data_IF_228596880540
#
_entry.id   IF_228596880540
#
_cell.length_a   1.000
_cell.length_b   1.000
_cell.length_c   1.000
_cell.angle_alpha   90.00
_cell.angle_beta   90.00
_cell.angle_gamma   90.00
#
_symmetry.space_group_name_H-M   'P 1'
#
loop_
_entity.id
_entity.type
_entity.pdbx_description
1 polymer ?
#
# COMPACT_ATOMS: atom_id res chain seq x y z
N UNK A 1 20.26 42.58 46.40
CA UNK A 1 20.83 42.21 47.07
C UNK A 1 20.18 41.26 48.54
N UNK A 2 19.18 40.12 48.26
CA UNK A 2 18.60 39.19 49.23
C UNK A 2 18.16 37.90 48.84
N UNK A 3 18.69 37.06 49.18
CA UNK A 3 18.43 35.75 48.87
C UNK A 3 17.15 35.43 49.29
N UNK A 4 16.73 34.23 48.49
CA UNK A 4 15.75 33.14 49.11
C UNK A 4 16.29 32.12 48.54
N UNK A 5 16.16 31.29 49.68
CA UNK A 5 15.88 29.75 49.37
C UNK A 5 15.13 29.46 49.22
N UNK A 6 15.53 28.18 48.19
CA UNK A 6 14.63 27.41 47.90
C UNK A 6 14.59 25.84 49.24
N UNK A 7 13.35 25.41 49.62
CA UNK A 7 12.99 24.27 50.39
C UNK A 7 12.99 22.73 49.48
N UNK A 8 14.39 21.96 49.83
CA UNK A 8 13.92 20.34 49.47
C UNK A 8 12.77 19.90 48.99
N UNK A 9 12.49 19.44 48.48
CA UNK A 9 11.61 17.91 48.17
C UNK A 9 12.24 16.53 48.17
N UNK A 10 12.69 15.71 49.26
CA UNK A 10 12.89 14.60 49.25
C UNK A 10 11.19 14.02 49.26
N UNK A 11 11.23 13.52 48.57
CA UNK A 11 10.05 11.85 48.51
C UNK A 11 11.07 10.94 48.41
N UNK A 12 10.46 9.98 49.90
CA UNK A 12 11.35 8.40 49.73
C UNK A 12 10.79 8.13 48.90
N UNK A 13 12.08 6.95 48.34
CA UNK A 13 11.81 5.22 47.51
C UNK A 13 11.69 4.12 49.02
N UNK A 14 10.18 4.01 49.06
CA UNK A 14 9.94 2.90 50.39
C UNK A 14 9.69 1.64 49.29
N UNK A 15 10.93 1.17 49.07
CA UNK A 15 11.19 -0.39 49.06
C UNK A 15 9.63 -1.44 49.10
N UNK A 16 8.78 -2.20 48.02
CA UNK A 16 8.29 -2.95 48.12
C UNK A 16 8.83 -4.26 48.14
N UNK A 17 9.50 -4.69 49.44
CA UNK A 17 10.17 -6.67 49.42
C UNK A 17 8.48 -7.46 49.30
N UNK A 18 8.52 -8.05 47.98
CA UNK A 18 7.51 -8.80 47.42
C UNK A 18 7.98 -9.96 47.23
N UNK A 19 7.42 -11.02 47.60
CA UNK A 19 8.20 -12.31 47.49
C UNK A 19 7.96 -12.48 45.51
N UNK A 20 8.88 -13.33 44.87
CA UNK A 20 8.61 -14.15 43.32
C UNK A 20 7.85 -15.06 43.71
N UNK A 21 6.46 -15.29 43.07
CA UNK A 21 5.58 -16.36 42.71
C UNK A 21 5.34 -16.36 41.52
N UNK A 22 5.24 -17.30 40.46
CA UNK A 22 5.85 -17.06 39.01
C UNK A 22 4.68 -16.79 38.05
N UNK A 23 5.06 -15.80 37.36
CA UNK A 23 4.81 -15.31 36.04
C UNK A 23 5.29 -14.10 35.01
N UNK A 24 6.12 -14.55 34.69
CA UNK A 24 7.69 -12.89 34.44
C UNK A 24 6.95 -12.81 32.78
N UNK A 25 5.76 -12.58 32.81
CA UNK A 25 5.27 -12.10 31.46
C UNK A 25 5.15 -10.31 31.94
N UNK A 26 6.08 -10.01 32.13
CA UNK A 26 6.23 -8.49 32.11
C UNK A 26 5.71 -7.29 31.11
N UNK A 27 4.36 -7.75 30.87
CA UNK A 27 4.38 -6.32 29.73
C UNK A 27 3.38 -5.19 30.77
N UNK A 28 3.44 -5.00 30.58
CA UNK A 28 3.09 -2.96 30.85
C UNK A 28 1.86 -3.07 30.22
N UNK A 29 0.92 -3.86 30.59
CA UNK A 29 -0.66 -4.22 30.34
C UNK A 29 -1.51 -2.54 30.29
N UNK A 30 -1.10 -1.79 29.28
CA UNK A 30 -2.21 -0.02 29.02
C UNK A 30 -3.61 -0.75 29.26
N UNK A 31 -3.85 -1.33 29.76
CA UNK A 31 -5.26 -1.54 29.64
C UNK A 31 -6.45 -0.30 30.49
N UNK A 32 -6.33 1.19 30.00
CA UNK A 32 -6.82 2.42 29.77
C UNK A 32 -7.19 2.77 28.39
N UNK A 33 -8.37 3.18 28.93
CA UNK A 33 -9.10 4.01 27.76
C UNK A 33 -8.10 5.51 27.02
N UNK A 34 -7.05 4.97 26.34
CA UNK A 34 -6.58 5.95 25.94
C UNK A 34 -7.42 7.15 25.30
N UNK A 35 -8.81 7.46 25.29
CA UNK A 35 -9.33 8.23 24.31
C UNK A 35 -9.73 9.95 25.40
N UNK A 36 -8.80 9.76 26.40
CA UNK A 36 -9.21 11.24 27.52
C UNK A 36 -8.14 12.10 27.13
N UNK A 37 -7.03 12.16 27.18
CA UNK A 37 -6.42 13.18 27.24
C UNK A 37 -5.98 13.77 26.44
N UNK A 38 -6.13 15.38 26.62
CA UNK A 38 -6.45 16.55 25.50
C UNK A 38 -5.26 17.29 25.14
N UNK A 39 -3.92 16.46 24.90
CA UNK A 39 -3.11 17.37 24.39
C UNK A 39 -1.92 16.22 23.96
N UNK A 40 -1.55 16.11 22.63
CA UNK A 40 -0.72 15.61 22.06
C UNK A 40 -1.08 14.15 21.27
N UNK A 41 -0.16 14.04 19.79
CA UNK A 41 0.00 12.82 18.70
C UNK A 41 1.26 12.40 20.07
N UNK A 42 0.46 10.94 20.69
CA UNK A 42 1.37 9.74 21.23
C UNK A 42 3.04 10.08 20.85
N UNK A 43 3.90 10.59 21.12
CA UNK A 43 4.77 10.55 20.02
C UNK A 43 5.93 9.73 20.67
N UNK A 44 5.75 9.07 21.45
CA UNK A 44 6.35 7.93 22.22
C UNK A 44 6.29 6.93 21.67
N UNK A 45 4.68 6.66 21.19
CA UNK A 45 3.94 5.38 20.72
C UNK A 45 4.86 5.46 19.41
N UNK A 46 4.74 6.50 18.70
CA UNK A 46 4.64 6.74 16.78
C UNK A 46 6.41 5.97 17.03
N UNK A 47 7.26 7.08 17.99
CA UNK A 47 8.97 6.58 18.54
C UNK A 47 8.99 5.11 18.81
N UNK A 48 7.63 4.85 19.47
CA UNK A 48 8.27 3.43 20.03
C UNK A 48 7.85 2.55 19.02
N UNK A 49 6.82 2.54 17.56
CA UNK A 49 6.68 1.69 17.13
C UNK A 49 7.56 1.75 15.78
N UNK A 50 8.67 2.89 15.44
CA UNK A 50 9.61 3.10 14.16
C UNK A 50 10.57 2.52 15.31
N UNK A 51 10.84 2.66 16.39
CA UNK A 51 12.62 1.98 16.72
C UNK A 51 12.13 0.22 16.48
N UNK A 52 10.66 -0.41 16.77
CA UNK A 52 10.47 -1.76 16.53
C UNK A 52 10.47 -2.46 15.26
N UNK A 53 10.31 -1.12 14.38
CA UNK A 53 10.21 -1.73 12.75
C UNK A 53 11.33 -1.49 12.60
N UNK A 54 12.43 -0.87 13.02
CA UNK A 54 13.97 -0.74 11.89
C UNK A 54 14.79 -2.01 13.49
N UNK A 55 13.89 -2.12 14.21
CA UNK A 55 15.09 -2.66 15.32
C UNK A 55 14.28 -4.45 16.02
N UNK A 56 13.12 -4.34 15.69
CA UNK A 56 12.48 -5.63 16.22
C UNK A 56 12.47 -6.61 15.92
N UNK A 57 12.06 -7.87 16.39
CA UNK A 57 12.26 -9.09 16.22
C UNK A 57 10.42 -9.53 16.01
N UNK A 58 10.88 -11.05 15.94
CA UNK A 58 9.40 -12.01 15.70
C UNK A 58 8.21 -11.36 17.04
N UNK A 59 8.77 -11.49 17.76
CA UNK A 59 8.19 -10.65 19.30
C UNK A 59 7.41 -9.53 19.27
N UNK A 60 7.53 -8.93 18.40
CA UNK A 60 7.21 -7.24 18.10
C UNK A 60 6.28 -7.31 16.97
N UNK A 61 6.22 -8.31 15.84
CA UNK A 61 4.92 -8.68 15.13
C UNK A 61 3.50 -7.71 15.30
N UNK A 62 3.08 -8.92 16.86
CA UNK A 62 1.63 -8.37 17.09
C UNK A 62 1.71 -6.61 17.69
N UNK A 63 2.58 -5.81 17.95
CA UNK A 63 2.48 -4.78 18.28
C UNK A 63 2.41 -4.11 16.87
N UNK A 64 3.61 -4.66 16.07
CA UNK A 64 3.57 -3.78 15.00
C UNK A 64 2.01 -3.65 14.44
N UNK A 65 1.79 -4.74 14.11
CA UNK A 65 0.65 -5.25 13.32
C UNK A 65 -0.77 -4.29 14.42
N UNK A 66 -0.49 -4.09 15.98
CA UNK A 66 -1.47 -3.17 16.02
C UNK A 66 -1.62 -1.53 15.60
N UNK A 67 -0.23 -1.70 15.77
CA UNK A 67 0.34 0.02 15.19
C UNK A 67 -0.55 0.06 13.34
N UNK A 68 -0.26 -0.78 12.57
CA UNK A 68 -1.12 -0.53 11.65
C UNK A 68 -2.82 -0.90 12.22
N UNK A 69 -2.88 -1.29 12.56
CA UNK A 69 -4.81 -1.13 12.86
C UNK A 69 -5.03 0.49 13.31
N UNK A 70 -3.90 0.84 14.20
CA UNK A 70 -4.25 1.91 14.96
C UNK A 70 -4.47 2.96 13.73
N UNK A 71 -3.33 2.91 12.63
CA UNK A 71 -3.52 3.76 11.28
C UNK A 71 -4.64 3.76 10.51
N UNK A 72 -5.19 2.63 10.40
CA UNK A 72 -6.37 1.93 9.38
C UNK A 72 -7.38 2.86 10.27
N UNK A 73 -7.80 3.09 11.65
CA UNK A 73 -8.27 3.54 12.17
C UNK A 73 -8.55 4.89 12.55
N UNK A 74 -7.87 6.04 11.92
CA UNK A 74 -7.39 6.89 11.78
C UNK A 74 -7.50 7.44 10.28
N UNK A 75 -8.88 7.47 9.06
CA UNK A 75 -8.72 8.02 7.94
C UNK A 75 -8.25 9.08 7.71
N UNK A 76 -8.29 10.05 8.46
CA UNK A 76 -7.79 11.44 8.20
C UNK A 76 -6.18 11.71 8.34
N UNK A 77 -5.83 10.81 8.76
CA UNK A 77 -4.41 10.57 9.17
C UNK A 77 -3.86 9.29 8.27
N UNK A 78 -3.23 8.99 7.01
CA UNK A 78 -2.45 8.40 6.28
C UNK A 78 -1.33 8.07 6.40
N UNK A 79 -0.86 8.41 7.22
CA UNK A 79 0.53 8.34 7.15
C UNK A 79 0.95 8.01 7.77
N UNK A 80 2.74 7.35 7.97
CA UNK A 80 2.99 6.50 9.10
C UNK A 80 3.06 4.85 8.39
N UNK A 81 2.54 4.47 7.17
CA UNK A 81 2.16 2.95 6.98
C UNK A 81 3.97 2.59 6.65
N UNK A 82 4.39 3.42 5.59
CA UNK A 82 5.66 3.22 5.27
C UNK A 82 7.20 2.72 6.06
N UNK A 83 7.22 2.86 7.70
CA UNK A 83 7.92 2.34 8.29
C UNK A 83 7.51 1.02 9.03
N UNK A 84 6.45 0.99 8.93
CA UNK A 84 5.63 -0.33 10.07
C UNK A 84 5.28 -1.59 8.97
N UNK A 85 5.15 -1.06 8.01
CA UNK A 85 5.06 -2.48 6.68
C UNK A 85 6.53 -2.51 6.22
N UNK A 86 7.17 -1.69 6.14
CA UNK A 86 8.79 -2.28 6.26
C UNK A 86 9.77 -2.80 7.27
N UNK A 87 9.04 -2.55 7.96
CA UNK A 87 9.66 -3.41 9.50
C UNK A 87 9.27 -4.89 9.48
N UNK A 88 7.70 -4.97 9.32
CA UNK A 88 6.75 -6.18 9.09
C UNK A 88 7.41 -6.87 8.16
N UNK A 89 7.96 -6.27 7.22
CA UNK A 89 8.44 -7.13 6.10
C UNK A 89 9.82 -7.64 6.03
N UNK A 90 11.22 -6.91 6.99
CA UNK A 90 12.07 -7.20 7.28
C UNK A 90 12.03 -8.06 8.58
N UNK A 91 11.06 -7.95 9.35
CA UNK A 91 11.03 -9.17 10.40
C UNK A 91 10.25 -10.45 9.56
N UNK A 92 9.42 -10.46 8.68
CA UNK A 92 9.06 -11.31 8.16
C UNK A 92 7.32 -12.25 9.02
N UNK A 93 7.65 -13.83 8.65
CA UNK A 93 6.56 -14.30 8.91
C UNK A 93 4.77 -14.61 8.47
N UNK A 94 4.53 -15.60 8.78
CA UNK A 94 3.10 -15.57 8.34
C UNK A 94 2.35 -14.17 8.54
N UNK A 95 1.65 -14.09 10.31
CA UNK A 95 1.22 -12.12 10.31
C UNK A 95 1.44 -11.30 9.70
N UNK A 96 2.84 -11.00 9.04
CA UNK A 96 2.94 -9.83 8.18
C UNK A 96 2.57 -10.50 6.73
N UNK A 97 2.78 -11.67 6.74
CA UNK A 97 2.25 -11.88 5.05
C UNK A 97 0.80 -11.57 4.92
N UNK A 98 0.13 -12.28 5.87
CA UNK A 98 -1.80 -12.29 6.10
C UNK A 98 -1.59 -10.72 6.31
N UNK A 99 -1.15 -9.87 6.94
CA UNK A 99 -1.70 -8.38 7.54
C UNK A 99 -1.74 -7.31 5.76
N UNK A 100 -0.42 -7.60 5.79
CA UNK A 100 -0.56 -6.54 4.11
C UNK A 100 -1.37 -6.23 3.40
N UNK A 101 -1.65 -7.50 2.56
CA UNK A 101 -2.88 -7.17 1.19
C UNK A 101 -3.83 -6.72 1.48
N UNK A 102 -4.25 -6.09 2.68
CA UNK A 102 -5.45 -5.55 2.59
C UNK A 102 -5.45 -3.61 2.71
N UNK A 103 -4.65 -3.49 2.72
CA UNK A 103 -3.81 -2.27 3.05
C UNK A 103 -3.66 -1.29 1.47
N UNK A 104 -4.01 -1.92 0.78
CA UNK A 104 -3.51 -1.26 -0.57
C UNK A 104 -4.28 0.29 -0.83
N UNK A 105 -5.16 0.86 0.01
CA UNK A 105 -6.27 2.14 -0.14
C UNK A 105 -5.82 2.46 1.21
N UNK A 106 -5.16 2.08 2.05
CA UNK A 106 -5.30 2.73 3.40
C UNK A 106 -4.03 3.66 3.28
N UNK A 107 -2.34 3.53 2.59
CA UNK A 107 -1.36 4.58 3.01
C UNK A 107 -1.94 5.95 2.18
N UNK A 108 -1.46 7.05 2.64
CA UNK A 108 -0.99 8.02 1.54
C UNK A 108 -0.50 7.74 0.38
N UNK A 109 -0.45 8.25 -1.08
CA UNK A 109 0.29 8.00 -2.01
C UNK A 109 1.27 7.92 -2.10
N UNK A 110 2.19 8.86 -1.26
CA UNK A 110 3.81 8.75 -1.37
C UNK A 110 4.63 7.41 -0.62
N UNK A 111 3.39 6.54 0.12
CA UNK A 111 4.20 5.76 0.97
C UNK A 111 3.49 4.51 0.34
N UNK A 112 2.78 4.33 -1.19
CA UNK A 112 2.45 2.69 -1.71
C UNK A 112 3.86 2.22 -2.24
N UNK A 113 4.93 2.98 -2.53
CA UNK A 113 6.00 2.55 -2.97
C UNK A 113 6.74 1.53 -1.87
N UNK A 114 6.57 2.23 -0.42
CA UNK A 114 7.19 1.05 0.53
C UNK A 114 6.25 -0.24 0.66
N UNK A 115 5.19 0.34 0.39
CA UNK A 115 3.68 -0.79 0.75
C UNK A 115 4.11 -2.43 -0.22
N UNK A 116 4.46 -1.71 -1.68
CA UNK A 116 4.63 -2.46 -2.32
C UNK A 116 6.16 -3.24 -2.76
N UNK A 117 7.01 -2.57 -1.94
CA UNK A 117 8.60 -3.69 -1.29
C UNK A 117 8.34 -4.53 -0.31
N UNK A 118 7.57 -3.90 0.56
CA UNK A 118 6.97 -4.83 1.42
C UNK A 118 6.32 -6.35 0.87
N UNK A 119 5.54 -6.34 0.22
CA UNK A 119 4.48 -6.99 -0.15
C UNK A 119 5.43 -7.98 -1.43
N UNK A 120 6.11 -7.30 -2.01
CA UNK A 120 7.06 -7.92 -2.65
C UNK A 120 8.08 -8.53 -2.31
N UNK A 121 8.66 -8.14 -0.76
CA UNK A 121 9.60 -8.78 -0.58
C UNK A 121 8.84 -10.49 0.28
N UNK A 122 7.76 -9.85 1.08
CA UNK A 122 7.12 -11.49 1.44
C UNK A 122 6.63 -12.45 1.18
N UNK A 123 5.72 -11.99 -0.39
CA UNK A 123 4.94 -12.77 -1.64
C UNK A 123 5.06 -11.91 -2.85
N UNK A 124 6.15 -11.97 -3.31
CA UNK A 124 6.40 -11.58 -5.13
C UNK A 124 4.81 -12.11 -6.03
N UNK A 125 4.46 -13.24 -5.18
CA UNK A 125 3.43 -13.99 -6.49
C UNK A 125 2.09 -13.35 -6.02
N UNK A 126 1.89 -13.17 -5.00
CA UNK A 126 0.61 -12.73 -4.19
C UNK A 126 0.65 -11.34 -4.46
N UNK A 127 2.19 -10.65 -4.51
CA UNK A 127 1.88 -9.04 -4.85
C UNK A 127 1.76 -8.41 -6.60
N UNK A 128 1.74 -9.70 -7.10
CA UNK A 128 1.83 -9.63 -9.05
C UNK A 128 0.59 -7.96 -9.43
N UNK A 129 -0.99 -8.71 -8.90
CA UNK A 129 -1.95 -8.02 -9.35
C UNK A 129 -1.58 -6.39 -8.77
N UNK A 130 -1.18 -5.75 -7.41
CA UNK A 130 -1.07 -4.62 -7.33
C UNK A 130 -0.32 -3.89 -7.72
N UNK A 131 1.01 -4.61 -7.97
CA UNK A 131 2.24 -4.22 -8.86
C UNK A 131 2.16 -4.02 -10.08
N UNK A 132 1.44 -4.47 -10.82
CA UNK A 132 0.67 -4.02 -12.20
C UNK A 132 -0.26 -2.84 -12.26
N UNK A 133 -1.41 -2.99 -11.02
CA UNK A 133 -1.90 -1.74 -10.25
C UNK A 133 -0.89 -0.92 -10.61
N UNK A 134 -0.02 -0.51 -10.23
CA UNK A 134 1.27 0.24 -9.58
C UNK A 134 1.58 1.10 -10.97
N UNK A 135 1.54 0.47 -11.74
CA UNK A 135 1.89 1.03 -13.38
C UNK A 135 1.02 2.12 -13.50
N UNK A 136 0.03 2.36 -13.39
CA UNK A 136 -1.46 3.40 -12.86
C UNK A 136 -1.23 4.24 -11.89
N UNK A 137 -0.05 4.48 -11.24
CA UNK A 137 -0.07 5.30 -9.99
C UNK A 137 0.07 6.59 -10.01
N UNK A 138 0.11 7.76 -9.42
CA UNK A 138 0.19 8.96 -9.53
C UNK A 138 1.68 8.89 -9.41
N UNK A 139 2.27 7.92 -7.90
CA UNK A 139 3.64 8.38 -7.58
C UNK A 139 4.50 8.01 -8.71
N UNK A 140 5.43 8.24 -8.52
CA UNK A 140 6.82 8.08 -9.82
C UNK A 140 7.36 6.94 -9.09
N UNK A 141 7.78 6.36 -7.42
CA UNK A 141 8.43 5.16 -7.57
C UNK A 141 7.38 4.11 -7.30
N UNK A 142 6.04 4.14 -6.97
CA UNK A 142 5.29 3.01 -7.79
C UNK A 142 5.37 2.49 -8.78
N UNK A 143 5.59 3.68 -9.77
CA UNK A 143 5.63 3.42 -11.25
C UNK A 143 6.50 2.68 -11.21
N UNK A 144 7.99 3.36 -11.24
CA UNK A 144 9.13 2.70 -11.15
C UNK A 144 9.64 1.18 -10.64
N UNK A 145 8.67 1.01 -9.20
CA UNK A 145 8.65 -0.57 -9.08
C UNK A 145 8.10 -1.44 -10.23
N UNK A 146 7.04 -1.02 -9.96
CA UNK A 146 5.99 -1.37 -11.00
C UNK A 146 6.16 -2.29 -12.55
N UNK A 147 7.34 -1.03 -13.39
CA UNK A 147 8.00 -1.29 -14.51
C UNK A 147 8.94 -1.92 -14.01
N UNK A 148 9.91 -1.88 -12.85
CA UNK A 148 10.82 -3.55 -12.61
C UNK A 148 9.93 -5.24 -12.28
N UNK A 149 8.88 -4.97 -12.25
CA UNK A 149 8.59 -6.35 -11.12
C UNK A 149 7.33 -6.76 -12.31
N UNK A 150 6.82 -6.11 -13.19
CA UNK A 150 5.85 -6.48 -14.28
C UNK A 150 5.69 -7.70 -14.60
N UNK A 151 5.25 -8.50 -14.88
CA UNK A 151 5.32 -10.11 -15.78
C UNK A 151 5.25 -8.92 -17.35
N UNK A 152 5.98 -8.78 -18.38
CA UNK A 152 6.03 -8.76 -19.65
C UNK A 152 4.72 -9.41 -20.57
N UNK A 153 3.62 -9.12 -20.80
CA UNK A 153 2.76 -8.91 -21.86
C UNK A 153 2.90 -7.74 -23.01
N UNK A 154 1.81 -7.95 -23.62
CA UNK A 154 1.53 -7.17 -24.88
C UNK A 154 0.59 -5.72 -24.18
N UNK A 155 -0.05 -5.96 -23.49
CA UNK A 155 -0.64 -4.34 -22.54
C UNK A 155 0.30 -3.94 -21.74
N UNK A 156 1.22 -4.86 -21.34
CA UNK A 156 2.20 -4.01 -20.55
C UNK A 156 3.00 -3.57 -21.18
N UNK A 157 3.45 -4.48 -22.36
CA UNK A 157 4.81 -3.55 -23.19
C UNK A 157 4.06 -2.41 -23.43
N UNK A 158 2.68 -2.11 -23.94
CA UNK A 158 1.96 -1.29 -24.63
C UNK A 158 1.92 0.35 -23.28
N UNK A 159 1.77 -0.03 -22.21
CA UNK A 159 2.20 1.25 -21.11
C UNK A 159 3.51 1.01 -20.57
N UNK A 160 4.48 0.05 -20.46
CA UNK A 160 5.89 0.95 -21.23
C UNK A 160 6.18 1.91 -21.93
N UNK A 161 6.12 1.42 -23.12
CA UNK A 161 5.78 2.14 -24.45
C UNK A 161 5.14 3.59 -24.13
N UNK A 162 4.17 4.13 -23.60
CA UNK A 162 3.78 5.06 -22.92
C UNK A 162 4.37 6.01 -21.90
N UNK A 163 4.31 5.37 -20.71
CA UNK A 163 5.64 5.89 -19.30
C UNK A 163 6.84 6.12 -20.58
N UNK A 164 7.50 5.23 -21.36
CA UNK A 164 8.65 5.80 -21.63
C UNK A 164 8.70 7.18 -22.62
N UNK A 165 7.85 7.38 -23.36
CA UNK A 165 7.74 8.56 -24.45
C UNK A 165 6.76 9.69 -23.69
N UNK A 166 6.59 9.33 -22.40
CA UNK A 166 5.49 10.52 -21.55
C UNK A 166 6.63 11.84 -20.68
N UNK A 167 6.82 13.02 -21.42
CA UNK A 167 7.42 13.96 -21.51
C UNK A 167 7.20 14.43 -19.83
N UNK A 168 6.07 13.95 -19.05
CA UNK A 168 5.93 14.36 -17.80
C UNK A 168 6.34 13.31 -16.63
N UNK A 169 7.16 12.23 -17.31
CA UNK A 169 7.30 11.50 -16.70
C UNK A 169 8.92 11.69 -15.92
N UNK A 170 9.35 10.71 -15.41
CA UNK A 170 10.57 10.86 -13.98
C UNK A 170 11.88 10.52 -15.27
N UNK A 171 12.70 10.78 -15.26
CA UNK A 171 14.12 9.88 -16.02
C UNK A 171 13.93 8.88 -15.84
N UNK A 172 14.06 8.21 -14.57
CA UNK A 172 14.00 6.95 -13.79
C UNK A 172 13.30 6.36 -14.23
N UNK A 173 11.71 6.61 -14.12
CA UNK A 173 11.03 5.62 -14.35
C UNK A 173 10.90 5.19 -16.45
N UNK A 174 11.11 6.64 -16.93
CA UNK A 174 11.35 6.22 -18.30
C UNK A 174 12.57 5.72 -19.12
N UNK A 175 13.81 5.66 -18.20
CA UNK A 175 14.72 4.40 -18.40
C UNK A 175 14.54 3.16 -18.39
N UNK A 176 13.73 2.74 -16.99
CA UNK A 176 13.73 1.94 -16.47
C UNK A 176 12.75 1.29 -17.77
N UNK A 177 11.67 1.53 -18.22
CA UNK A 177 11.06 1.42 -19.14
C UNK A 177 11.64 1.20 -20.77
N UNK A 178 12.17 1.76 -21.14
CA UNK A 178 13.40 1.75 -22.15
C UNK A 178 14.02 0.55 -21.85
N UNK A 179 14.63 0.11 -20.70
CA UNK A 179 15.10 -1.06 -20.33
C UNK A 179 15.31 -2.47 -20.74
N UNK A 180 13.62 -2.23 -20.08
CA UNK A 180 12.67 -3.47 -20.13
C UNK A 180 12.46 -3.95 -21.44
N UNK A 181 11.58 -3.08 -22.41
CA UNK A 181 11.10 -3.08 -23.82
C UNK A 181 12.68 -3.79 -24.85
N UNK A 182 13.61 -2.87 -24.12
CA UNK A 182 14.99 -3.78 -25.26
C UNK A 182 15.62 -4.76 -24.65
N UNK A 183 15.41 -5.34 -23.38
CA UNK A 183 15.61 -6.86 -22.89
C UNK A 183 14.60 -7.81 -23.33
N UNK A 184 13.37 -7.54 -23.84
CA UNK A 184 12.49 -8.22 -24.27
C UNK A 184 11.64 -7.81 -25.53
N UNK A 185 12.59 -7.78 -26.58
CA UNK A 185 12.17 -7.29 -27.87
C UNK A 185 10.74 -8.56 -28.14
N UNK A 186 9.64 -7.33 -29.14
CA UNK A 186 8.81 -8.66 -29.27
C UNK A 186 9.45 -9.31 -30.58
N UNK A 187 9.09 -10.63 -29.93
CA UNK A 187 9.39 -11.48 -31.01
C UNK A 187 8.40 -11.43 -32.39
N UNK A 188 9.22 -10.48 -33.58
CA UNK A 188 8.31 -10.29 -34.53
C UNK A 188 8.39 -11.35 -35.46
N UNK A 189 9.03 -12.48 -35.19
CA UNK A 189 8.47 -13.80 -36.00
C UNK A 189 7.10 -14.41 -35.72
N UNK A 190 6.22 -13.33 -36.13
CA UNK A 190 4.67 -14.27 -37.03
C UNK A 190 5.55 -14.21 -38.19
N UNK A 191 5.67 -14.95 -38.87
CA UNK A 191 5.47 -15.76 -40.04
C UNK A 191 4.48 -15.03 -40.66
N UNK A 192 4.77 -13.58 -41.86
CA UNK A 192 3.87 -13.49 -42.55
C UNK A 192 3.38 -14.37 -43.03
N UNK A 193 1.97 -14.47 -42.98
CA UNK A 193 0.71 -14.97 -43.20
C UNK A 193 1.08 -14.92 -44.66
N UNK A 194 1.87 -15.75 -45.80
CA UNK A 194 1.51 -15.14 -46.97
C UNK A 194 0.06 -15.77 -47.50
N UNK A 195 -0.88 -14.71 -47.75
CA UNK A 195 -2.05 -15.06 -48.25
C UNK A 195 -2.68 -15.68 -49.14
N UNK A 196 -1.09 -16.17 -50.03
CA UNK A 196 -1.04 -17.22 -51.41
C UNK A 196 -0.55 -18.30 -51.32
N UNK A 197 -0.35 -18.98 -49.52
CA UNK A 197 -0.35 -20.23 -49.71
C UNK A 197 -2.07 -20.83 -48.58
N UNK A 198 -2.85 -19.98 -48.38
CA UNK A 198 -4.03 -21.12 -47.80
C UNK A 198 -4.61 -22.12 -48.76
N UNK A 199 -4.97 -23.53 -48.63
CA UNK A 199 -5.78 -23.56 -49.55
C UNK A 199 -6.87 -23.45 -49.14
N UNK A 200 -7.58 -23.59 -50.56
CA UNK A 200 -8.93 -23.34 -50.97
C UNK A 200 -9.86 -23.98 -50.41
N UNK A 201 -10.42 -23.98 -48.97
CA UNK A 201 -10.77 -24.80 -48.66
C UNK A 201 -11.66 -24.49 -47.08
N UNK A 202 -11.22 -23.16 -46.65
CA UNK A 202 -12.46 -22.78 -45.43
C UNK A 202 -13.17 -21.84 -45.62
N UNK A 203 -14.35 -22.68 -46.43
CA UNK A 203 -15.50 -22.14 -46.27
C UNK A 203 -16.27 -22.26 -45.11
N UNK A 204 -16.51 -21.31 -45.06
CA UNK A 204 -18.03 -21.46 -43.60
C UNK A 204 -18.08 -22.79 -43.02
N UNK A 205 -17.67 -22.79 -41.88
CA UNK A 205 -18.81 -23.99 -41.42
C UNK A 205 -19.99 -23.63 -40.57
N UNK A 206 -21.05 -24.06 -40.53
CA UNK A 206 -22.38 -23.37 -40.61
C UNK A 206 -22.50 -23.77 -38.99
N UNK A 207 -23.07 -22.49 -38.28
CA UNK A 207 -22.88 -23.04 -36.46
C UNK A 207 -23.89 -24.05 -36.26
N UNK A 208 -23.23 -25.05 -35.51
CA UNK A 208 -23.75 -26.24 -35.19
C UNK A 208 -25.08 -25.90 -33.53
N UNK A 209 -25.72 -25.45 -34.14
CA UNK A 209 -27.44 -25.55 -32.72
C UNK A 209 -26.48 -26.42 -32.04
N UNK A 210 -26.66 -26.19 -30.33
CA UNK A 210 -26.50 -27.38 -29.54
C UNK A 210 -27.80 -27.27 -28.79
N UNK A 211 -28.73 -28.04 -28.73
CA UNK A 211 -29.66 -27.76 -27.24
C UNK A 211 -29.58 -28.30 -25.96
N UNK A 212 -29.85 -27.37 -25.43
CA UNK A 212 -30.31 -28.00 -23.83
C UNK A 212 -29.09 -27.61 -22.01
N UNK A 213 -29.99 -27.23 -21.75
CA UNK A 213 -30.01 -26.50 -20.45
C UNK A 213 -28.49 -26.79 -19.54
N UNK A 214 -28.90 -25.50 -18.83
CA UNK A 214 -28.33 -25.99 -17.19
C UNK A 214 -28.38 -23.84 -17.19
N UNK A 215 -28.96 -24.05 -15.82
CA UNK A 215 -29.86 -22.92 -14.71
C UNK A 215 -29.12 -21.01 -14.64
N UNK A 216 -30.39 -20.33 -14.99
CA UNK A 216 -29.91 -18.72 -14.49
C UNK A 216 -29.18 -18.56 -13.29
N UNK A 217 -27.83 -18.44 -13.40
CA UNK A 217 -27.38 -17.85 -12.05
C UNK A 217 -27.36 -16.70 -12.34
N UNK A 218 -28.28 -15.40 -11.37
CA UNK A 218 -28.62 -13.99 -11.53
C UNK A 218 -27.31 -13.38 -11.46
N UNK A 219 -26.96 -13.11 -12.12
CA UNK A 219 -26.10 -11.57 -12.53
C UNK A 219 -26.61 -10.41 -11.87
N UNK A 220 -26.10 -9.96 -10.87
CA UNK A 220 -26.18 -8.77 -9.98
C UNK A 220 -25.66 -7.78 -10.69
N UNK A 221 -26.50 -6.90 -11.12
CA UNK A 221 -26.17 -5.41 -11.89
C UNK A 221 -25.69 -4.73 -10.65
N UNK A 222 -23.93 -4.59 -11.45
CA UNK A 222 -23.32 -3.88 -10.77
C UNK A 222 -23.20 -2.55 -11.19
N UNK A 223 -24.35 -1.73 -11.14
CA UNK A 223 -24.50 -0.01 -11.36
C UNK A 223 -23.26 0.63 -11.09
N UNK A 224 -22.46 0.93 -11.59
CA UNK A 224 -21.25 1.89 -11.33
C UNK A 224 -21.79 3.33 -11.51
N UNK A 225 -23.14 3.64 -10.71
CA UNK A 225 -23.29 5.42 -10.58
C UNK A 225 -22.07 5.86 -10.55
N UNK A 226 -21.53 6.63 -11.25
CA UNK A 226 -20.33 8.12 -10.56
C UNK A 226 -21.54 9.24 -10.53
N UNK A 227 -21.60 9.69 -9.31
CA UNK A 227 -22.13 10.69 -8.80
C UNK A 227 -21.71 12.13 -9.98
N UNK A 228 -21.57 12.94 -10.52
CA UNK A 228 -20.95 14.00 -11.12
C UNK A 228 -20.90 15.03 -10.07
N UNK A 229 -19.39 15.52 -9.86
CA UNK A 229 -18.99 16.80 -9.10
C UNK A 229 -20.02 17.97 -9.12
N UNK A 230 -21.12 17.96 -8.45
CA UNK A 230 -21.93 19.11 -8.17
C UNK A 230 -20.16 20.19 -7.48
N UNK A 231 -20.16 21.31 -8.31
CA UNK A 231 -19.01 22.14 -7.89
C UNK A 231 -20.29 23.29 -7.68
N UNK A 232 -19.69 23.75 -5.72
CA UNK A 232 -20.73 24.75 -4.84
C UNK A 232 -19.28 25.46 -4.28
N UNK A 233 -19.20 26.55 -5.45
CA UNK A 233 -18.36 27.87 -5.20
C UNK A 233 -19.41 28.92 -3.82
N UNK A 234 -19.07 28.77 -2.35
CA UNK A 234 -19.89 30.13 -1.85
C UNK A 234 -19.30 31.21 -2.37
N UNK A 235 -20.55 31.74 -2.67
CA UNK A 235 -20.42 33.59 -3.12
C UNK A 235 -20.07 34.06 -1.76
N UNK A 236 -19.00 34.68 -1.43
CA UNK A 236 -18.64 35.81 -0.45
C UNK A 236 -19.47 36.84 -0.36
N UNK A 237 -19.93 37.54 0.88
CA UNK A 237 -20.69 38.76 0.56
C UNK A 237 -19.83 40.22 0.10
N UNK A 238 -20.21 41.26 -0.66
CA UNK A 238 -19.88 42.44 -1.51
C UNK A 238 -19.66 43.05 -0.38
N UNK A 239 -18.73 43.85 -0.36
CA UNK A 239 -18.83 45.04 0.59
C UNK A 239 -18.61 46.34 -0.99
N UNK A 240 -19.84 46.89 -0.16
CA UNK A 240 -19.76 48.19 -0.44
C UNK A 240 -19.26 49.32 -0.80
N UNK A 241 -19.30 50.00 -1.99
CA UNK A 241 -18.16 51.19 -1.70
C UNK A 241 -17.71 52.64 -0.66
N UNK A 242 -17.09 53.12 -0.09
CA UNK A 242 -17.29 54.36 0.27
C UNK A 242 -16.23 55.39 -0.56
#
# INVERSE_FOLDING_TARGET
>A
MNEREHPAAERAWSGATGTPDGDDSGWIAFDGPLKSLPWGRNTCTVTGLRLLATHGDVTDIPVLVAGLDRLDARPDDRCGYDELVSGLARIGGPPAATTLPRLWFSPHSYERASYLRALATLDLAGAQRKIIEGLWDCEADVRLLAVQRTPLDDRIRQRLQYLRDDPIETAEVRAAAMDRLVRHPVDRTVPELDHRTLPVGWARRPARNVPGDAPSVRARHFRTEFPAAVSMIPSGPGRTPV
#
